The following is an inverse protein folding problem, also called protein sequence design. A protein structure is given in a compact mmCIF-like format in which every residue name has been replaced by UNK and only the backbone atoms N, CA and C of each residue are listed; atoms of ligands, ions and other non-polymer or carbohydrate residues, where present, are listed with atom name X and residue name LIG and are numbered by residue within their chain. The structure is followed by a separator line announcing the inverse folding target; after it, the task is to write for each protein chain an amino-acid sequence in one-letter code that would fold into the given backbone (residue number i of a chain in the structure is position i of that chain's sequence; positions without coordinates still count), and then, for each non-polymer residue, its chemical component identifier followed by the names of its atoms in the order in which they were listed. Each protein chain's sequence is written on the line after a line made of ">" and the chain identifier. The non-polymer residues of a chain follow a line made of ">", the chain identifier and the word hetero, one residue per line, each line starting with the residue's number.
data_IF_207589569269
#
_entry.id   IF_207589569269
#
_cell.length_a   1.000
_cell.length_b   1.000
_cell.length_c   1.000
_cell.angle_alpha   90.00
_cell.angle_beta   90.00
_cell.angle_gamma   90.00
#
_symmetry.space_group_name_H-M   'P 1'
#
loop_
_entity.id
_entity.type
_entity.pdbx_description
1 polymer ?
#
# COMPACT_ATOMS: atom_id res chain seq x y z
N UNK A 1 -5.39 -20.02 -0.03
CA UNK A 1 -5.44 -19.02 1.32
C UNK A 1 -5.58 -17.83 0.36
N UNK A 2 -6.52 -16.93 0.67
CA UNK A 2 -6.36 -15.33 0.26
C UNK A 2 -4.96 -14.45 1.42
N UNK A 3 -4.61 -13.72 1.00
CA UNK A 3 -3.34 -13.12 1.47
C UNK A 3 -3.66 -11.39 0.91
N UNK A 4 -4.36 -11.12 2.22
CA UNK A 4 -5.21 -9.46 1.76
C UNK A 4 -3.36 -8.79 2.51
N UNK A 5 -3.26 -7.57 2.00
CA UNK A 5 -2.50 -6.56 2.90
C UNK A 5 -3.55 -5.23 3.10
N UNK A 6 -3.35 -5.16 4.47
CA UNK A 6 -3.64 -3.42 4.19
C UNK A 6 -2.96 -2.50 4.60
N UNK A 7 -2.84 -1.21 4.05
CA UNK A 7 -1.64 -0.11 4.33
C UNK A 7 -2.67 0.75 5.15
N UNK A 8 -1.81 1.42 6.13
CA UNK A 8 -2.37 2.23 7.03
C UNK A 8 -2.87 3.57 6.36
N UNK A 9 -3.07 4.72 6.83
CA UNK A 9 -3.20 6.13 6.05
C UNK A 9 -2.17 6.59 5.86
N UNK A 10 -2.25 6.46 3.95
CA UNK A 10 -0.99 7.50 3.47
C UNK A 10 -1.28 8.60 3.37
N UNK A 11 -0.19 9.05 4.19
CA UNK A 11 -0.12 10.14 4.24
C UNK A 11 0.70 11.22 3.53
N UNK A 12 0.33 12.35 2.72
CA UNK A 12 0.47 13.71 1.71
C UNK A 12 1.77 12.70 1.08
N UNK A 13 2.52 13.75 0.20
CA UNK A 13 3.40 13.98 -0.22
C UNK A 13 4.61 12.41 -0.31
N UNK A 14 5.07 12.29 0.96
CA UNK A 14 5.83 11.41 1.16
C UNK A 14 5.41 10.01 1.58
N UNK A 15 4.49 10.00 1.98
CA UNK A 15 3.33 8.75 2.18
C UNK A 15 3.50 8.09 1.02
N UNK A 16 2.54 8.67 -0.36
CA UNK A 16 2.60 8.50 -1.85
C UNK A 16 4.04 7.83 -2.16
N UNK A 17 5.03 8.28 -2.24
CA UNK A 17 6.54 8.10 -2.34
C UNK A 17 7.00 6.98 -2.18
N UNK A 18 6.69 6.82 -0.90
CA UNK A 18 6.50 5.13 0.21
C UNK A 18 6.17 3.93 -0.79
N UNK A 19 4.84 4.55 -1.09
CA UNK A 19 3.92 3.25 -1.87
C UNK A 19 4.55 2.88 -3.20
N UNK A 20 4.57 4.16 -3.66
CA UNK A 20 4.78 4.05 -4.98
C UNK A 20 6.64 3.36 -5.39
N UNK A 21 7.09 3.45 -4.11
CA UNK A 21 8.63 2.90 -4.22
C UNK A 21 9.03 1.17 -3.61
N UNK A 22 7.78 0.84 -2.69
CA UNK A 22 8.05 -0.34 -1.82
C UNK A 22 6.54 -1.09 -2.42
N UNK A 23 5.33 -0.73 -2.66
CA UNK A 23 4.66 -2.03 -3.26
C UNK A 23 4.76 -2.78 -4.42
N UNK A 24 5.42 -2.56 -5.52
CA UNK A 24 5.87 -2.87 -6.18
C UNK A 24 6.54 -4.05 -6.70
N UNK A 25 7.70 -4.43 -5.35
CA UNK A 25 8.48 -5.43 -4.47
C UNK A 25 7.63 -6.17 -3.80
N UNK A 26 6.73 -6.23 -3.21
CA UNK A 26 6.06 -7.14 -2.58
C UNK A 26 4.49 -7.31 -2.80
N UNK A 27 3.41 -7.06 -4.01
CA UNK A 27 2.79 -6.92 -4.46
C UNK A 27 2.05 -8.24 -5.03
N UNK A 28 3.02 -9.26 -5.35
CA UNK A 28 3.04 -10.12 -5.82
C UNK A 28 2.81 -11.55 -4.75
N UNK A 29 3.49 -10.69 -3.77
CA UNK A 29 2.67 -11.83 -2.60
C UNK A 29 1.62 -11.77 -1.53
N UNK A 30 0.56 -10.81 -2.15
CA UNK A 30 -0.82 -10.48 -1.86
C UNK A 30 -1.50 -10.89 -2.97
N UNK A 31 -3.13 -11.57 -2.51
CA UNK A 31 -3.87 -11.10 -3.83
C UNK A 31 -4.89 -10.41 -3.86
N UNK A 32 -4.95 -9.17 -2.97
CA UNK A 32 -5.94 -8.18 -2.99
C UNK A 32 -4.86 -7.06 -1.56
N UNK A 33 -4.88 -5.57 -2.08
CA UNK A 33 -4.57 -4.72 -1.40
C UNK A 33 -5.53 -3.65 -1.02
N UNK A 34 -5.12 -3.28 0.20
CA UNK A 34 -6.19 -1.94 0.30
C UNK A 34 -5.26 -0.99 1.15
N UNK A 35 -5.40 0.54 0.96
CA UNK A 35 -4.79 1.28 1.78
C UNK A 35 -5.46 2.69 1.87
N UNK A 36 -5.66 3.10 3.17
CA UNK A 36 -6.20 4.38 3.39
C UNK A 36 -5.75 5.37 2.72
N UNK A 37 -6.41 5.84 2.31
CA UNK A 37 -6.29 7.12 1.10
C UNK A 37 -6.82 8.69 1.92
N UNK A 38 -6.98 8.89 2.96
CA UNK A 38 -8.02 10.13 3.43
C UNK A 38 -7.15 11.33 3.24
N UNK A 39 -5.81 10.63 3.95
CA UNK A 39 -4.72 12.22 4.11
C UNK A 39 -3.89 11.99 2.50
N UNK A 40 -4.03 11.47 1.87
CA UNK A 40 -3.06 10.81 0.62
C UNK A 40 -2.09 12.23 -0.07
#
# INVERSE_FOLDING_TARGET
>A
MIRLLFIGDVYGKPGRRVVAAQLPKIRSSFDFIVANGENA
#
